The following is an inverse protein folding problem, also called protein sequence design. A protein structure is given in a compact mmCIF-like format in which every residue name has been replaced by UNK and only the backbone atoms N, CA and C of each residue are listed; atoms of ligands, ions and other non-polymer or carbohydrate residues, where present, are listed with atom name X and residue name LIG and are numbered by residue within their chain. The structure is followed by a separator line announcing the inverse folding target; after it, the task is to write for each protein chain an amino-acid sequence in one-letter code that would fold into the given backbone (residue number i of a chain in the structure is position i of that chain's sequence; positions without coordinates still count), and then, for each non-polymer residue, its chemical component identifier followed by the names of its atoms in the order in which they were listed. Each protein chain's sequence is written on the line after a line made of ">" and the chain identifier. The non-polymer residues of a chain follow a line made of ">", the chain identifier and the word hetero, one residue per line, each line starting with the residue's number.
data_IF_041487957592
#
_entry.id   IF_041487957592
#
_cell.length_a   1.000
_cell.length_b   1.000
_cell.length_c   1.000
_cell.angle_alpha   90.00
_cell.angle_beta   90.00
_cell.angle_gamma   90.00
#
_symmetry.space_group_name_H-M   'P 1'
#
loop_
_entity.id
_entity.type
_entity.pdbx_description
1 polymer ?
#
# COMPACT_ATOMS: atom_id res chain seq x y z
N UNK A 1 11.22 13.14 -8.69
CA UNK A 1 10.43 13.82 -9.34
C UNK A 1 9.10 14.32 -9.17
N UNK A 2 8.58 16.09 -9.46
CA UNK A 2 7.06 16.50 -8.93
C UNK A 2 6.47 16.25 -9.96
N UNK A 3 5.19 15.48 -9.48
CA UNK A 3 4.03 15.24 -10.10
C UNK A 3 3.12 15.86 -9.85
N UNK A 4 2.27 16.09 -10.81
CA UNK A 4 0.99 17.34 -10.85
C UNK A 4 -0.11 16.78 -10.94
N UNK A 5 -1.50 16.38 -10.21
CA UNK A 5 -2.04 15.66 -10.23
C UNK A 5 -3.58 16.90 -10.35
N UNK A 6 -4.53 16.29 -11.48
CA UNK A 6 -5.41 17.04 -11.86
C UNK A 6 -6.70 16.27 -11.17
N UNK A 7 -7.39 16.86 -10.35
CA UNK A 7 -8.65 16.77 -9.56
C UNK A 7 -9.39 17.82 -9.64
N UNK A 8 -10.57 17.49 -10.39
CA UNK A 8 -11.71 18.44 -10.46
C UNK A 8 -10.98 19.65 -10.89
N UNK A 9 -11.47 20.89 -10.48
CA UNK A 9 -10.67 22.39 -10.53
C UNK A 9 -9.57 22.83 -9.86
N UNK A 10 -9.13 21.77 -9.26
CA UNK A 10 -7.67 21.78 -8.34
C UNK A 10 -6.08 20.91 -8.95
N UNK A 11 -5.05 21.68 -8.66
CA UNK A 11 -3.54 21.16 -9.08
C UNK A 11 -3.61 20.20 -7.50
N UNK A 12 -2.99 19.12 -7.34
CA UNK A 12 -2.56 18.82 -6.32
C UNK A 12 -0.97 18.31 -7.06
N UNK A 13 -0.01 18.44 -6.33
CA UNK A 13 1.66 18.41 -6.51
C UNK A 13 1.43 17.59 -5.27
N UNK A 14 2.44 16.37 -5.61
CA UNK A 14 2.92 15.37 -5.22
C UNK A 14 4.37 15.15 -5.32
N UNK A 15 5.10 15.09 -4.64
CA UNK A 15 6.74 14.31 -4.66
C UNK A 15 6.79 12.65 -5.12
N UNK A 16 7.56 12.15 -5.86
CA UNK A 16 7.43 10.67 -6.11
C UNK A 16 8.37 10.22 -7.45
N UNK A 17 9.28 9.50 -7.19
CA UNK A 17 10.43 8.89 -8.05
C UNK A 17 9.81 8.19 -9.08
N UNK A 18 8.48 7.30 -8.80
CA UNK A 18 8.59 6.00 -9.09
C UNK A 18 7.00 5.95 -9.80
N UNK A 19 5.68 6.94 -9.95
CA UNK A 19 4.91 7.26 -10.66
C UNK A 19 4.96 6.97 -12.01
N UNK A 20 4.52 6.22 -13.10
CA UNK A 20 4.30 6.77 -14.28
C UNK A 20 3.31 7.53 -14.76
N UNK A 21 3.10 8.39 -16.30
CA UNK A 21 1.95 9.01 -16.63
C UNK A 21 1.30 8.01 -16.48
N UNK A 22 1.09 6.72 -16.83
CA UNK A 22 -0.28 5.70 -17.02
C UNK A 22 -0.71 5.97 -15.31
N UNK A 23 0.06 5.25 -14.20
CA UNK A 23 -0.32 5.52 -12.60
C UNK A 23 -1.02 6.86 -12.48
N UNK A 24 0.05 7.94 -12.88
CA UNK A 24 -0.49 8.86 -12.59
C UNK A 24 -2.33 9.46 -13.40
N UNK A 25 -2.74 9.28 -14.57
CA UNK A 25 -4.08 9.09 -14.74
C UNK A 25 -4.68 8.36 -14.36
N UNK A 26 -4.31 7.17 -13.96
CA UNK A 26 -4.87 5.96 -13.24
C UNK A 26 -5.46 6.61 -12.01
N UNK A 27 -4.61 7.21 -11.34
CA UNK A 27 -5.09 7.91 -9.64
C UNK A 27 -6.34 8.97 -9.77
N UNK A 28 -5.94 9.89 -10.91
CA UNK A 28 -6.68 10.86 -11.43
C UNK A 28 -8.30 9.90 -11.38
N UNK A 29 -8.23 9.21 -12.38
CA UNK A 29 -9.56 9.18 -12.95
C UNK A 29 -10.30 8.03 -11.50
N UNK A 30 -9.51 7.89 -10.54
CA UNK A 30 -10.36 6.51 -9.37
C UNK A 30 -10.47 8.14 -8.41
N UNK A 31 -9.71 9.05 -8.18
CA UNK A 31 -10.25 9.98 -7.25
C UNK A 31 -11.40 10.98 -8.03
N UNK A 32 -11.51 10.70 -9.06
CA UNK A 32 -12.69 11.85 -9.59
C UNK A 32 -13.80 10.79 -9.76
N UNK A 33 -13.48 9.78 -10.06
CA UNK A 33 -14.77 8.58 -9.94
C UNK A 33 -15.45 9.00 -8.59
N UNK A 34 -14.65 8.49 -7.25
CA UNK A 34 -14.69 8.59 -5.98
C UNK A 34 -15.90 10.34 -5.88
N UNK A 35 -15.48 11.29 -6.23
CA UNK A 35 -16.18 12.53 -6.12
C UNK A 35 -17.45 12.08 -6.48
N UNK A 36 -17.25 11.75 -7.86
CA UNK A 36 -18.63 11.83 -8.63
C UNK A 36 -19.69 11.06 -7.86
N UNK A 37 -18.90 10.24 -7.55
CA UNK A 37 -20.33 8.89 -6.80
C UNK A 37 -20.48 9.89 -5.24
N UNK A 38 -19.90 10.42 -4.48
CA UNK A 38 -20.53 11.16 -2.89
C UNK A 38 -21.01 12.23 -3.53
N UNK A 39 -20.85 12.58 -4.80
CA UNK A 39 -21.53 14.10 -5.30
C UNK A 39 -23.26 13.57 -4.91
N UNK A 40 -23.50 12.15 -5.18
CA UNK A 40 -25.00 12.08 -5.60
C UNK A 40 -25.44 11.77 -3.82
N UNK A 41 -24.91 11.83 -3.20
CA UNK A 41 -24.82 12.55 -1.26
C UNK A 41 -25.25 13.24 -1.06
N UNK A 42 -25.49 14.44 -1.73
CA UNK A 42 -25.56 15.83 -1.42
C UNK A 42 -25.15 16.49 -0.25
N UNK A 43 -23.45 15.84 -0.40
CA UNK A 43 -22.54 16.76 0.77
C UNK A 43 -21.87 17.69 0.67
N UNK A 44 -21.63 18.43 1.25
CA UNK A 44 -20.70 19.81 0.61
C UNK A 44 -19.30 19.66 0.43
N UNK A 45 -18.98 20.77 -0.21
CA UNK A 45 -17.58 20.25 -0.97
C UNK A 45 -16.40 20.07 0.08
N UNK A 46 -16.06 20.74 1.09
CA UNK A 46 -15.96 19.85 2.74
C UNK A 46 -15.67 18.90 3.28
N UNK A 47 -17.27 18.37 3.45
CA UNK A 47 -17.76 16.93 3.35
C UNK A 47 -16.87 16.05 2.93
N UNK A 48 -17.15 16.15 1.28
CA UNK A 48 -16.49 15.30 0.17
C UNK A 48 -14.82 15.46 0.28
N UNK A 49 -14.05 16.52 0.65
CA UNK A 49 -12.91 16.47 1.01
C UNK A 49 -12.55 15.25 2.08
N UNK A 50 -13.13 16.14 3.41
CA UNK A 50 -13.01 14.94 4.41
C UNK A 50 -13.44 13.24 4.22
N UNK A 51 -14.54 12.85 3.20
CA UNK A 51 -14.53 11.52 3.16
C UNK A 51 -13.75 11.21 2.19
N UNK A 52 -13.38 11.70 1.75
CA UNK A 52 -12.30 11.08 0.56
C UNK A 52 -10.59 11.09 1.37
N UNK A 53 -10.24 11.92 2.06
CA UNK A 53 -9.06 12.13 3.14
C UNK A 53 -9.12 10.68 3.82
N UNK A 54 -10.35 10.90 4.38
CA UNK A 54 -10.91 9.43 5.42
C UNK A 54 -10.16 8.00 4.57
N UNK A 55 -11.03 8.17 3.75
CA UNK A 55 -11.07 6.62 2.74
C UNK A 55 -9.83 6.70 2.19
N UNK A 56 -9.12 7.71 1.73
CA UNK A 56 -7.57 7.08 1.98
C UNK A 56 -6.67 6.47 2.93
N UNK A 57 -6.47 7.58 3.72
CA UNK A 57 -5.85 7.28 4.75
C UNK A 57 -6.30 5.68 5.66
N UNK A 58 -7.23 5.01 5.72
CA UNK A 58 -7.59 4.07 5.73
C UNK A 58 -7.52 2.96 5.11
N UNK A 59 -7.51 3.34 4.03
CA UNK A 59 -6.92 2.20 3.16
C UNK A 59 -5.50 2.02 2.74
N UNK A 60 -4.67 3.15 3.35
CA UNK A 60 -3.46 3.37 3.41
C UNK A 60 -2.83 2.45 4.65
N UNK A 61 -3.97 2.58 5.60
CA UNK A 61 -3.47 1.81 7.20
C UNK A 61 -3.44 0.30 6.95
N UNK A 62 -4.94 0.15 5.77
CA UNK A 62 -5.38 -1.50 6.01
C UNK A 62 -3.63 -2.24 5.10
N UNK A 63 -3.46 -1.44 4.18
CA UNK A 63 -2.00 -1.89 2.96
C UNK A 63 -1.05 -2.22 3.98
N UNK A 64 -0.50 -1.16 4.56
CA UNK A 64 0.53 -1.20 5.39
C UNK A 64 0.42 -2.09 6.57
N UNK A 65 -0.41 -2.42 7.37
CA UNK A 65 -0.89 -3.71 8.19
C UNK A 65 -0.51 -4.92 7.43
N UNK A 66 -1.22 -5.24 5.92
CA UNK A 66 -1.39 -6.34 5.33
C UNK A 66 0.36 -6.61 5.11
N UNK A 67 0.78 -5.87 5.02
CA UNK A 67 2.50 -5.40 4.10
C UNK A 67 3.26 -6.33 5.48
N UNK A 68 2.84 -5.34 6.30
CA UNK A 68 3.48 -6.02 8.01
C UNK A 68 3.28 -7.44 8.15
N UNK A 69 1.76 -7.80 8.29
CA UNK A 69 1.36 -9.50 8.23
C UNK A 69 1.95 -10.19 7.30
N UNK A 70 2.70 -9.90 6.21
CA UNK A 70 3.56 -10.73 5.23
C UNK A 70 4.85 -10.81 5.47
N UNK A 71 5.77 -9.76 5.74
CA UNK A 71 6.75 -9.44 6.37
C UNK A 71 7.07 -10.47 7.87
N UNK A 72 5.96 -10.43 8.35
CA UNK A 72 6.68 -11.28 9.86
C UNK A 72 6.31 -12.91 9.02
N UNK A 73 5.18 -13.10 8.24
CA UNK A 73 5.23 -14.65 7.62
C UNK A 73 6.32 -15.21 6.94
N UNK A 74 7.05 -14.13 6.08
CA UNK A 74 8.14 -14.48 5.23
C UNK A 74 9.16 -14.69 6.49
N UNK A 75 9.33 -13.56 7.01
CA UNK A 75 10.19 -13.95 8.56
C UNK A 75 10.30 -15.05 9.06
N UNK A 76 9.29 -15.59 10.01
CA UNK A 76 8.81 -16.79 10.51
C UNK A 76 9.27 -17.77 9.31
N UNK A 77 9.14 -18.38 8.40
CA UNK A 77 9.12 -19.29 7.33
C UNK A 77 10.33 -19.19 7.36
N UNK A 78 11.57 -18.07 6.88
CA UNK A 78 13.09 -18.03 6.91
C UNK A 78 13.35 -18.55 7.80
N UNK A 79 12.85 -18.02 9.03
CA UNK A 79 13.39 -18.78 10.02
C UNK A 79 12.96 -20.40 10.70
N UNK A 80 12.04 -21.07 9.92
CA UNK A 80 11.91 -22.23 10.38
C UNK A 80 12.80 -23.05 9.36
N UNK A 81 13.35 -22.52 8.13
CA UNK A 81 13.56 -23.19 7.25
C UNK A 81 15.40 -22.86 7.65
N UNK A 82 15.62 -22.00 8.19
CA UNK A 82 17.49 -21.84 8.95
C UNK A 82 17.52 -22.87 9.91
N UNK A 83 16.30 -23.36 10.67
CA UNK A 83 16.21 -23.89 12.07
C UNK A 83 16.25 -24.96 11.90
N UNK A 84 15.76 -25.72 10.56
CA UNK A 84 15.64 -26.78 9.89
C UNK A 84 16.72 -27.22 9.08
N UNK A 85 18.17 -26.46 8.56
CA UNK A 85 18.88 -26.46 7.86
C UNK A 85 20.04 -26.81 9.27
N UNK A 86 20.22 -25.88 10.22
CA UNK A 86 20.85 -26.16 10.90
C UNK A 86 20.90 -27.61 11.92
N UNK A 87 19.69 -27.91 11.78
CA UNK A 87 19.19 -29.67 12.51
C UNK A 87 19.80 -30.48 11.83
N UNK A 88 19.49 -30.46 11.00
CA UNK A 88 20.32 -31.01 9.60
C UNK A 88 21.78 -31.37 9.80
N UNK A 89 22.24 -30.05 9.60
CA UNK A 89 23.77 -30.47 9.86
C UNK A 89 24.14 -30.89 10.89
N UNK A 90 23.57 -30.78 12.15
CA UNK A 90 24.05 -31.73 13.45
C UNK A 90 24.14 -32.65 13.31
N UNK A 91 22.83 -33.60 12.71
CA UNK A 91 22.35 -34.36 12.89
C UNK A 91 23.54 -35.81 11.96
N UNK A 92 24.19 -34.88 10.88
CA UNK A 92 25.24 -35.10 10.34
C UNK A 92 26.80 -35.61 11.00
N UNK A 93 27.16 -34.54 11.42
CA UNK A 93 27.68 -34.50 12.41
C UNK A 93 28.40 -35.05 13.56
N UNK A 94 26.97 -35.40 13.78
CA UNK A 94 26.77 -36.52 14.98
C UNK A 94 26.85 -38.39 14.52
N UNK A 95 26.54 -38.24 13.48
CA UNK A 95 27.13 -39.55 12.88
C UNK A 95 27.71 -40.23 11.97
N UNK A 96 29.03 -39.52 12.18
CA UNK A 96 29.93 -39.32 11.94
C UNK A 96 31.05 -39.85 12.90
N UNK A 97 30.46 -39.41 14.16
CA UNK A 97 31.37 -40.35 15.33
C UNK A 97 31.49 -41.29 15.96
#
# INVERSE_FOLDING_TARGET
>A
MKIKLKINNRDIFIESRDLTPIETATIESKIKSDFDELEKMNLNSISLFYYIIGKYAIEKYLIEKEKKILEDEIENKLNSLITNAKSKLEEKETNFF
#
